data_IF_610667649445
#
_entry.id   IF_610667649445
#
_cell.length_a   1.000
_cell.length_b   1.000
_cell.length_c   1.000
_cell.angle_alpha   90.00
_cell.angle_beta   90.00
_cell.angle_gamma   90.00
#
_symmetry.space_group_name_H-M   'P 1'
#
loop_
_entity.id
_entity.type
_entity.pdbx_description
1 polymer ?
#
# COMPACT_ATOMS: atom_id res chain seq x y z
N UNK A 1 21.16 14.70 88.09
CA UNK A 1 20.84 14.91 86.67
C UNK A 1 21.52 14.87 85.51
N UNK A 2 21.16 13.59 85.06
CA UNK A 2 21.82 13.56 83.20
C UNK A 2 20.94 13.10 82.58
N UNK A 3 20.24 13.60 81.41
CA UNK A 3 19.11 12.85 80.54
C UNK A 3 19.63 11.99 79.85
N UNK A 4 18.80 10.93 78.84
CA UNK A 4 18.61 10.28 78.20
C UNK A 4 18.94 10.85 76.41
N UNK A 5 19.43 10.55 75.77
CA UNK A 5 18.96 10.37 74.67
C UNK A 5 20.16 8.95 73.90
N UNK A 6 18.64 7.75 73.58
CA UNK A 6 19.49 6.55 72.49
C UNK A 6 18.07 7.13 71.90
N UNK A 7 18.44 7.61 70.42
CA UNK A 7 18.17 7.43 68.95
C UNK A 7 17.34 5.86 68.94
N UNK A 8 16.39 5.21 68.81
CA UNK A 8 16.15 4.69 67.93
C UNK A 8 15.28 4.83 66.46
N UNK A 9 16.28 4.01 65.70
CA UNK A 9 15.50 3.77 64.29
C UNK A 9 14.49 2.62 64.01
N UNK A 10 13.68 3.06 63.38
CA UNK A 10 12.28 2.53 62.94
C UNK A 10 12.67 0.90 62.04
N UNK A 11 11.46 0.33 62.78
CA UNK A 11 12.46 -1.40 61.81
C UNK A 11 11.14 -1.23 61.26
N UNK A 12 11.42 -1.09 59.82
CA UNK A 12 10.41 -1.51 58.67
C UNK A 12 11.41 -1.61 57.19
N UNK A 13 12.33 -2.24 57.11
CA UNK A 13 13.46 -2.31 56.34
C UNK A 13 13.87 -3.87 55.63
N UNK A 14 13.43 -4.69 57.32
CA UNK A 14 13.20 -6.42 56.73
C UNK A 14 13.02 -6.96 55.58
N UNK A 15 13.08 -6.68 54.72
CA UNK A 15 13.03 -7.78 53.45
C UNK A 15 13.81 -9.08 53.98
N UNK A 16 12.38 -9.93 54.01
CA UNK A 16 13.37 -11.24 54.34
C UNK A 16 14.53 -11.76 53.52
N UNK A 17 15.73 -11.57 53.63
CA UNK A 17 16.38 -11.86 52.74
C UNK A 17 16.14 -13.75 52.09
N UNK A 18 15.68 -13.72 50.98
CA UNK A 18 15.37 -15.05 50.55
C UNK A 18 17.17 -15.78 50.25
N UNK A 19 16.93 -16.82 51.29
CA UNK A 19 18.33 -18.08 51.15
C UNK A 19 18.98 -18.02 49.49
N UNK A 20 20.08 -18.25 49.65
CA UNK A 20 20.42 -18.85 48.76
C UNK A 20 20.00 -19.87 47.72
N UNK A 21 19.47 -19.81 46.81
CA UNK A 21 19.11 -21.05 46.15
C UNK A 21 19.68 -22.04 46.35
N UNK A 22 19.50 -23.23 46.78
CA UNK A 22 20.63 -24.18 46.60
C UNK A 22 20.67 -24.88 45.31
N UNK A 23 21.83 -25.15 45.15
CA UNK A 23 22.21 -26.03 43.78
C UNK A 23 21.25 -26.84 42.89
N UNK A 24 20.58 -27.36 43.88
CA UNK A 24 19.29 -28.11 42.59
C UNK A 24 18.78 -26.87 41.92
N UNK A 25 18.06 -26.01 42.79
CA UNK A 25 16.90 -25.14 42.58
C UNK A 25 17.41 -24.06 41.43
N UNK A 26 18.69 -23.91 41.72
CA UNK A 26 19.50 -22.75 40.28
C UNK A 26 19.41 -23.71 38.68
N UNK A 27 19.90 -25.24 38.97
CA UNK A 27 20.17 -26.12 38.07
C UNK A 27 18.37 -26.39 37.09
N UNK A 28 17.54 -25.95 38.00
CA UNK A 28 16.03 -26.59 37.54
C UNK A 28 15.57 -25.19 36.98
N UNK A 29 16.16 -23.78 37.73
CA UNK A 29 15.38 -22.71 37.37
C UNK A 29 16.34 -21.87 35.49
N UNK A 30 17.59 -22.53 35.58
CA UNK A 30 18.24 -22.63 34.34
C UNK A 30 17.49 -23.38 33.01
N UNK A 31 17.25 -24.70 33.57
CA UNK A 31 16.78 -25.39 32.84
C UNK A 31 15.18 -24.88 32.28
N UNK A 32 14.71 -24.30 33.19
CA UNK A 32 13.30 -23.88 32.85
C UNK A 32 13.26 -22.68 32.02
N UNK A 33 14.04 -21.62 31.93
CA UNK A 33 14.37 -20.88 31.21
C UNK A 33 14.95 -21.04 29.81
N UNK A 34 15.88 -21.86 29.26
CA UNK A 34 16.14 -22.80 28.07
C UNK A 34 15.16 -23.13 27.54
N UNK A 35 14.21 -24.01 28.26
CA UNK A 35 12.63 -24.69 27.52
C UNK A 35 11.78 -23.43 27.03
N UNK A 36 11.74 -22.32 28.09
CA UNK A 36 11.15 -21.20 27.63
C UNK A 36 11.71 -20.44 26.34
N UNK A 37 13.73 -20.14 26.48
CA UNK A 37 13.88 -19.29 25.38
C UNK A 37 13.25 -20.30 23.96
N UNK A 38 13.27 -21.83 24.35
CA UNK A 38 13.16 -22.76 23.30
C UNK A 38 11.82 -22.44 22.06
N UNK A 39 10.74 -22.50 23.23
CA UNK A 39 9.08 -21.93 22.85
C UNK A 39 9.26 -20.99 22.31
N UNK A 40 9.68 -19.88 22.99
CA UNK A 40 9.79 -18.57 22.44
C UNK A 40 10.65 -18.28 20.69
N UNK A 41 11.52 -19.34 20.86
CA UNK A 41 12.33 -19.23 19.52
C UNK A 41 11.16 -20.31 18.25
N UNK A 42 10.74 -21.41 18.84
CA UNK A 42 9.76 -22.18 17.93
C UNK A 42 8.41 -21.39 17.77
N UNK A 43 8.12 -19.92 18.43
CA UNK A 43 6.82 -19.16 18.36
C UNK A 43 7.66 -18.17 17.32
N UNK A 44 8.49 -17.98 17.34
CA UNK A 44 9.09 -16.80 16.57
C UNK A 44 9.56 -17.35 14.78
N UNK A 45 9.49 -18.93 15.04
CA UNK A 45 9.70 -19.11 13.75
C UNK A 45 8.15 -19.89 12.68
N UNK A 46 7.37 -20.21 13.60
CA UNK A 46 5.96 -20.64 13.38
C UNK A 46 5.19 -18.88 12.88
N UNK A 47 5.57 -17.65 13.64
CA UNK A 47 5.50 -16.46 13.25
C UNK A 47 5.59 -16.27 11.86
N UNK A 48 6.98 -16.24 11.65
CA UNK A 48 7.62 -15.83 10.09
C UNK A 48 7.17 -16.69 9.16
N UNK A 49 6.92 -17.99 9.39
CA UNK A 49 6.69 -19.02 8.50
C UNK A 49 4.84 -18.47 8.37
N UNK A 50 4.12 -18.28 9.18
CA UNK A 50 2.60 -17.66 8.59
C UNK A 50 2.95 -16.78 7.95
N UNK A 51 4.01 -15.46 8.22
CA UNK A 51 4.14 -14.70 7.56
C UNK A 51 4.41 -14.45 6.13
N UNK A 52 5.34 -15.40 5.87
CA UNK A 52 5.79 -15.88 4.46
C UNK A 52 4.74 -16.37 3.61
N UNK A 53 3.87 -17.28 4.35
CA UNK A 53 2.67 -18.02 3.78
C UNK A 53 1.43 -16.72 3.54
N UNK A 54 1.64 -15.63 4.26
CA UNK A 54 0.51 -14.67 4.19
C UNK A 54 1.09 -13.07 2.93
N UNK A 55 2.62 -13.53 2.65
CA UNK A 55 3.15 -12.90 1.75
C UNK A 55 2.69 -12.98 0.27
N UNK A 56 3.08 -14.99 0.39
CA UNK A 56 3.21 -15.73 -0.82
C UNK A 56 1.57 -15.31 -1.56
N UNK A 57 0.49 -15.52 -0.46
CA UNK A 57 -1.36 -15.21 -0.78
C UNK A 57 -1.05 -13.79 -1.44
N UNK A 58 -0.81 -12.61 -0.92
CA UNK A 58 -0.78 -11.45 -1.13
C UNK A 58 -0.33 -11.22 -2.55
N UNK A 59 0.68 -11.88 -2.63
CA UNK A 59 1.31 -11.48 -4.53
C UNK A 59 0.52 -12.31 -5.21
N UNK A 60 -0.10 -13.54 -4.86
CA UNK A 60 -0.97 -14.39 -5.85
C UNK A 60 -2.51 -13.51 -5.94
N UNK A 61 -3.03 -12.14 -5.91
CA UNK A 61 -3.94 -11.51 -5.49
C UNK A 61 -4.23 -11.29 -6.94
N UNK A 62 -3.59 -11.86 -7.99
CA UNK A 62 -4.09 -11.85 -9.20
C UNK A 62 -4.90 -13.08 -9.57
N UNK A 63 -6.11 -13.39 -10.21
CA UNK A 63 -6.43 -14.05 -10.46
C UNK A 63 -5.36 -15.23 -11.90
N UNK A 64 -5.75 -16.12 -11.49
CA UNK A 64 -4.67 -17.19 -11.80
C UNK A 64 -5.31 -17.17 -14.05
N UNK A 65 -4.26 -16.73 -14.83
CA UNK A 65 -4.27 -16.94 -15.84
C UNK A 65 -5.28 -18.39 -16.34
N UNK A 66 -6.21 -17.93 -17.05
CA UNK A 66 -6.97 -19.54 -17.28
C UNK A 66 -6.18 -20.54 -18.62
N UNK A 67 -6.28 -21.66 -17.53
CA UNK A 67 -4.90 -22.73 -18.49
C UNK A 67 -5.35 -22.89 -19.98
N UNK A 68 -6.47 -22.31 -20.13
CA UNK A 68 -6.90 -22.73 -21.75
C UNK A 68 -6.36 -22.25 -22.44
N UNK A 69 -5.81 -20.67 -22.52
CA UNK A 69 -4.60 -19.73 -22.82
C UNK A 69 -3.66 -20.53 -23.30
N UNK A 70 -3.35 -21.42 -22.86
CA UNK A 70 -1.79 -22.58 -23.23
C UNK A 70 -2.17 -23.28 -24.62
N UNK A 71 -3.55 -23.31 -24.72
CA UNK A 71 -3.76 -24.84 -25.75
C UNK A 71 -2.66 -24.22 -26.98
N UNK A 72 -2.63 -25.39 -27.76
CA UNK A 72 -1.71 -24.71 -28.97
C UNK A 72 -2.63 -24.89 -30.12
N UNK A 73 -4.04 -24.94 -29.93
CA UNK A 73 -5.19 -25.76 -30.98
C UNK A 73 -5.35 -23.74 -31.20
N UNK A 74 -5.26 -22.81 -30.25
CA UNK A 74 -6.16 -21.42 -30.41
C UNK A 74 -4.40 -21.11 -31.01
N UNK A 75 -3.35 -21.74 -31.50
CA UNK A 75 -2.43 -20.67 -31.81
C UNK A 75 -2.63 -20.16 -33.69
N UNK A 76 -2.68 -18.91 -33.98
CA UNK A 76 -3.14 -18.58 -35.46
C UNK A 76 -1.94 -18.70 -36.05
N UNK A 77 -1.68 -19.21 -37.43
CA UNK A 77 -0.88 -18.77 -37.99
C UNK A 77 -0.65 -17.36 -38.01
N UNK A 78 0.83 -17.42 -38.63
CA UNK A 78 1.53 -15.96 -38.49
C UNK A 78 1.48 -15.89 -40.28
N UNK A 79 0.83 -14.88 -40.36
CA UNK A 79 1.17 -14.22 -41.68
C UNK A 79 2.31 -13.22 -41.52
N UNK A 80 3.28 -13.38 -42.59
CA UNK A 80 4.03 -12.44 -43.20
C UNK A 80 3.58 -11.08 -43.57
N UNK A 81 3.38 -9.80 -43.51
CA UNK A 81 2.80 -8.90 -43.95
C UNK A 81 3.42 -8.75 -45.70
N UNK A 82 2.82 -8.31 -46.74
CA UNK A 82 3.45 -7.92 -47.84
C UNK A 82 4.63 -6.42 -47.60
N UNK A 83 5.71 -5.75 -47.99
CA UNK A 83 6.70 -5.05 -48.60
C UNK A 83 5.94 -3.91 -48.15
N UNK A 84 4.96 -3.44 -49.18
CA UNK A 84 4.30 -2.37 -48.94
C UNK A 84 3.44 -2.47 -47.80
N UNK A 85 2.90 -3.08 -47.16
CA UNK A 85 2.18 -3.08 -46.11
C UNK A 85 2.85 -2.67 -44.78
N UNK A 86 4.48 -3.26 -44.86
CA UNK A 86 5.11 -3.24 -43.67
C UNK A 86 5.60 -1.76 -43.24
N UNK A 87 6.02 -1.17 -44.88
CA UNK A 87 6.15 0.34 -44.69
C UNK A 87 5.52 0.96 -44.57
N UNK A 88 4.24 0.77 -44.92
CA UNK A 88 2.51 1.70 -44.46
C UNK A 88 2.62 1.89 -42.92
N UNK A 89 2.84 0.71 -42.39
CA UNK A 89 2.77 0.42 -40.50
C UNK A 89 4.19 1.15 -40.21
N UNK A 90 5.03 0.84 -40.98
CA UNK A 90 6.63 1.97 -40.62
C UNK A 90 5.97 3.42 -40.55
N UNK A 91 5.32 4.01 -41.48
CA UNK A 91 5.11 5.14 -41.66
C UNK A 91 3.99 5.46 -40.73
N UNK A 92 2.99 4.98 -40.42
CA UNK A 92 1.96 5.27 -39.38
C UNK A 92 2.69 5.45 -38.30
N UNK A 93 3.81 4.19 -37.90
CA UNK A 93 4.10 4.43 -36.45
C UNK A 93 4.82 5.73 -36.19
N UNK A 94 5.82 6.15 -37.08
CA UNK A 94 6.50 7.53 -37.52
C UNK A 94 6.00 8.57 -37.19
N UNK A 95 4.88 8.38 -38.04
CA UNK A 95 3.76 9.79 -37.36
C UNK A 95 2.90 9.45 -36.49
N UNK A 96 2.82 9.04 -35.32
CA UNK A 96 1.82 8.31 -34.58
C UNK A 96 2.72 9.06 -33.31
N UNK A 97 4.08 8.43 -33.72
CA UNK A 97 5.11 9.12 -32.10
C UNK A 97 5.20 10.83 -32.64
N UNK A 98 5.40 11.42 -33.72
CA UNK A 98 5.49 12.62 -33.51
C UNK A 98 4.01 13.25 -33.08
N UNK A 99 2.89 12.55 -33.47
CA UNK A 99 1.93 13.05 -32.75
C UNK A 99 1.83 13.27 -31.42
N UNK A 100 2.18 11.72 -30.55
CA UNK A 100 1.54 11.57 -29.35
C UNK A 100 2.95 12.50 -28.44
N UNK A 101 4.12 12.49 -29.00
CA UNK A 101 5.28 13.53 -28.74
C UNK A 101 4.19 14.91 -28.42
N UNK A 102 3.90 15.33 -29.16
CA UNK A 102 3.44 16.52 -29.31
C UNK A 102 2.53 16.80 -28.78
N UNK A 103 1.42 16.42 -28.14
CA UNK A 103 0.52 15.88 -27.16
C UNK A 103 1.35 16.07 -25.69
N UNK A 104 1.74 15.22 -25.10
CA UNK A 104 2.63 15.28 -24.64
C UNK A 104 3.33 16.27 -23.72
N UNK A 105 4.27 17.03 -25.12
CA UNK A 105 4.68 18.54 -24.59
C UNK A 105 3.61 19.21 -24.67
N UNK A 106 2.45 19.36 -25.12
CA UNK A 106 1.92 20.45 -24.89
C UNK A 106 0.63 20.39 -23.21
N UNK A 107 0.41 19.24 -22.92
CA UNK A 107 -0.23 18.73 -21.41
C UNK A 107 1.16 19.09 -20.68
N UNK A 108 2.55 18.88 -21.07
CA UNK A 108 3.70 19.36 -19.95
C UNK A 108 3.12 20.80 -19.94
N UNK A 109 3.33 21.35 -20.82
CA UNK A 109 3.27 23.07 -21.02
C UNK A 109 2.09 23.29 -20.04
N UNK A 110 1.07 22.70 -20.25
CA UNK A 110 -0.07 23.20 -19.51
C UNK A 110 -0.21 23.04 -18.41
N UNK A 111 0.31 21.89 -17.56
CA UNK A 111 0.52 21.58 -15.97
C UNK A 111 1.69 22.91 -15.75
N UNK A 112 2.88 22.82 -16.31
CA UNK A 112 3.65 23.72 -16.17
C UNK A 112 2.67 25.18 -15.67
N UNK A 113 2.01 25.77 -16.70
CA UNK A 113 1.23 26.82 -16.35
C UNK A 113 0.40 26.56 -15.03
N UNK A 114 -0.60 25.56 -14.96
CA UNK A 114 -1.54 25.44 -13.62
C UNK A 114 -0.43 25.69 -12.72
N UNK A 115 0.72 25.12 -12.45
CA UNK A 115 1.35 25.10 -11.52
C UNK A 115 1.78 26.22 -11.11
N UNK A 116 2.73 26.85 -12.16
CA UNK A 116 3.26 28.41 -11.75
C UNK A 116 2.27 29.14 -11.32
N UNK A 117 0.92 29.38 -11.82
CA UNK A 117 -0.33 30.02 -11.29
C UNK A 117 -0.76 29.57 -10.46
N UNK A 118 -0.93 28.76 -9.53
CA UNK A 118 -0.66 28.02 -8.30
C UNK A 118 0.61 28.26 -7.32
N UNK A 119 1.34 28.36 -8.06
CA UNK A 119 2.28 29.06 -6.59
C UNK A 119 2.42 30.37 -6.66
N UNK A 120 2.05 31.32 -7.65
CA UNK A 120 2.02 32.88 -8.12
C UNK A 120 0.56 32.71 -7.16
N UNK A 121 -0.68 32.15 -6.92
CA UNK A 121 -1.49 32.51 -6.09
C UNK A 121 -1.44 32.51 -4.33
N UNK A 122 -0.83 31.59 -4.19
CA UNK A 122 -0.38 31.20 -3.15
C UNK A 122 0.71 32.27 -2.27
N UNK A 123 1.62 32.94 -3.40
CA UNK A 123 2.37 33.75 -2.57
C UNK A 123 1.80 35.11 -2.43
N UNK A 124 0.72 35.51 -2.76
CA UNK A 124 -0.10 36.72 -3.47
C UNK A 124 -1.20 36.12 -1.76
N UNK A 125 -1.32 34.94 -1.80
CA UNK A 125 -2.58 34.72 -0.39
C UNK A 125 -1.94 34.58 0.77
N UNK A 126 -0.45 34.46 1.03
CA UNK A 126 0.49 34.87 1.69
C UNK A 126 0.93 36.25 2.06
N UNK A 127 0.96 37.36 1.12
CA UNK A 127 1.22 38.80 1.35
C UNK A 127 -0.42 39.04 1.94
N UNK A 128 -1.50 38.52 1.75
CA UNK A 128 -2.77 39.65 2.20
C UNK A 128 -3.21 38.45 3.21
N UNK A 129 -2.86 37.40 3.44
CA UNK A 129 -3.46 36.18 4.60
C UNK A 129 -2.68 35.40 5.37
N UNK A 130 -1.65 35.48 6.41
CA UNK A 130 -1.35 34.12 6.79
C UNK A 130 -2.36 32.91 7.33
N UNK A 131 -3.39 33.17 7.86
CA UNK A 131 -4.16 32.12 8.43
C UNK A 131 -4.81 31.55 7.03
N UNK A 132 -5.58 31.92 6.16
CA UNK A 132 -6.10 31.30 5.08
C UNK A 132 -4.60 30.74 3.90
N UNK A 133 -3.77 31.02 3.92
CA UNK A 133 -2.58 30.52 3.30
C UNK A 133 -2.53 29.00 3.88
N UNK A 134 -2.30 28.99 5.44
CA UNK A 134 -2.07 27.59 6.54
C UNK A 134 -2.80 27.05 6.09
N UNK A 135 -4.56 27.34 6.38
CA UNK A 135 -5.21 26.32 5.79
C UNK A 135 -5.07 25.47 4.02
N UNK A 136 -5.10 26.76 3.34
CA UNK A 136 -4.77 26.04 1.70
C UNK A 136 -3.75 25.41 1.79
N UNK A 137 -2.89 24.77 2.85
CA UNK A 137 -1.59 23.90 2.44
C UNK A 137 -1.84 22.83 3.50
N UNK A 138 -3.26 22.69 3.54
CA UNK A 138 -3.61 21.24 5.05
C UNK A 138 -4.07 20.27 3.64
N UNK A 139 -3.69 19.38 3.78
CA UNK A 139 -4.49 18.02 2.89
C UNK A 139 -5.51 17.58 3.07
N UNK A 140 -6.74 18.07 2.54
CA UNK A 140 -8.28 17.40 2.10
C UNK A 140 -8.47 16.24 2.79
N UNK A 141 -9.22 15.56 3.84
CA UNK A 141 -9.21 14.17 3.98
C UNK A 141 -10.05 13.63 3.58
N UNK A 142 -10.88 14.43 2.75
CA UNK A 142 -12.05 14.13 2.02
C UNK A 142 -12.23 13.79 0.73
N UNK A 143 -10.58 13.30 0.29
CA UNK A 143 -10.58 13.26 -1.40
C UNK A 143 -10.37 11.87 -1.49
N UNK A 144 -10.23 11.19 -0.20
CA UNK A 144 -10.10 9.78 -0.54
C UNK A 144 -12.05 9.17 0.29
N UNK A 145 -12.10 7.91 -0.70
CA UNK A 145 -11.42 7.89 -1.45
C UNK A 145 -12.10 8.09 -3.06
N UNK A 146 -11.46 8.81 -3.73
CA UNK A 146 -11.94 9.57 -5.29
C UNK A 146 -12.45 8.59 -6.01
N UNK A 147 -13.42 8.92 -6.36
CA UNK A 147 -14.06 8.17 -7.82
C UNK A 147 -14.67 8.77 -8.37
N UNK A 148 -14.08 8.38 -9.81
CA UNK A 148 -14.79 8.95 -10.98
C UNK A 148 -15.08 7.79 -11.93
N UNK A 149 -16.06 7.96 -12.81
CA UNK A 149 -16.40 7.13 -13.99
C UNK A 149 -15.80 7.56 -15.23
N UNK A 150 -15.65 7.39 -15.86
CA UNK A 150 -14.51 7.70 -17.24
C UNK A 150 -15.59 7.95 -18.27
N UNK A 151 -15.25 8.99 -19.28
CA UNK A 151 -16.22 9.45 -20.21
C UNK A 151 -16.87 8.22 -21.15
N UNK A 152 -18.15 7.81 -21.40
CA UNK A 152 -18.49 7.22 -22.67
C UNK A 152 -18.75 7.34 -23.87
N UNK A 153 -18.60 6.27 -24.60
CA UNK A 153 -18.45 5.84 -25.78
C UNK A 153 -20.00 6.69 -26.18
N UNK A 154 -20.95 6.09 -25.62
CA UNK A 154 -22.34 6.74 -25.98
C UNK A 154 -23.09 7.35 -24.31
N UNK A 155 -22.99 8.35 -24.43
CA UNK A 155 -24.36 8.64 -23.50
C UNK A 155 -25.48 7.87 -22.82
N UNK A 156 -25.82 7.26 -21.91
CA UNK A 156 -27.13 6.40 -21.55
C UNK A 156 -28.45 7.30 -22.31
N UNK A 157 -29.28 6.78 -22.97
CA UNK A 157 -30.22 6.67 -22.80
C UNK A 157 -31.96 6.86 -21.59
N UNK A 158 -32.50 7.84 -21.47
CA UNK A 158 -32.97 7.90 -20.48
C UNK A 158 -34.31 6.82 -20.64
N UNK A 159 -35.12 6.17 -19.61
CA UNK A 159 -35.59 5.14 -19.53
C UNK A 159 -35.32 3.93 -20.56
N UNK A 160 -33.53 3.41 -20.83
CA UNK A 160 -33.84 2.03 -21.43
C UNK A 160 -33.93 1.01 -20.74
N UNK A 161 -34.85 0.32 -20.73
CA UNK A 161 -34.93 -0.91 -20.12
C UNK A 161 -34.22 -1.99 -20.31
N UNK A 162 -33.29 -2.48 -20.12
CA UNK A 162 -32.33 -3.36 -20.28
C UNK A 162 -33.49 -5.19 -20.74
N UNK A 163 -33.13 -5.58 -21.96
CA UNK A 163 -34.32 -6.98 -22.06
C UNK A 163 -33.53 -8.22 -20.66
N UNK A 164 -34.82 -8.55 -20.25
CA UNK A 164 -34.53 -9.66 -18.90
C UNK A 164 -34.08 -10.62 -19.39
N UNK A 165 -32.85 -11.04 -18.57
CA UNK A 165 -31.62 -12.05 -19.34
C UNK A 165 -32.36 -13.09 -19.28
N UNK A 166 -33.38 -13.66 -18.49
CA UNK A 166 -34.00 -14.86 -17.84
C UNK A 166 -35.59 -15.00 -18.63
N UNK A 167 -36.02 -13.47 -19.95
CA UNK A 167 -37.57 -13.92 -20.51
C UNK A 167 -37.07 -14.86 -21.90
N UNK A 168 -37.37 -16.10 -21.84
CA UNK A 168 -37.50 -16.93 -22.38
C UNK A 168 -38.25 -16.80 -24.08
N UNK A 169 -38.10 -15.65 -24.54
CA UNK A 169 -39.17 -15.06 -25.75
C UNK A 169 -37.77 -14.41 -26.32
N UNK A 170 -36.86 -15.98 -26.92
CA UNK A 170 -36.32 -15.88 -28.16
C UNK A 170 -36.18 -16.99 -29.00
#
# INVERSE_FOLDING_TARGET
>A
LSVLTNRCLPPSSLVPARGKKTAKKQKKSRKDAQKDAMKEYRKQLEVREALEQVVLQAARRGEPMDPEMFNPARKRSYIQPSEEEREKRILLMKEWSRYTMQQHKQELQQLQGMMKTREHALKELRKLSLPLYKESLELRKDIFPFKRIGPVATPPKDNYIAPDPDSELF
#
